data_IF_865538680627
#
_entry.id   IF_865538680627
#
_cell.length_a   1.000
_cell.length_b   1.000
_cell.length_c   1.000
_cell.angle_alpha   90.00
_cell.angle_beta   90.00
_cell.angle_gamma   90.00
#
_symmetry.space_group_name_H-M   'P 1'
#
loop_
_entity.id
_entity.type
_entity.pdbx_description
1 polymer ?
#
# COMPACT_ATOMS: atom_id res chain seq x y z
N UNK A 1 -21.56 -15.39 15.48
CA UNK A 1 -20.11 -14.22 15.19
C UNK A 1 -20.61 -13.06 14.82
N UNK A 2 -20.68 -11.78 15.55
CA UNK A 2 -21.08 -10.88 14.84
C UNK A 2 -20.86 -9.86 13.82
N UNK A 3 -21.25 -9.59 12.47
CA UNK A 3 -20.73 -9.24 11.62
C UNK A 3 -19.94 -8.05 11.58
N UNK A 4 -20.33 -6.79 12.94
CA UNK A 4 -19.90 -5.59 12.92
C UNK A 4 -18.66 -5.52 13.24
N UNK A 5 -17.82 -6.74 14.01
CA UNK A 5 -16.88 -6.46 14.44
C UNK A 5 -15.11 -6.95 13.23
N UNK A 6 -15.90 -7.21 12.46
CA UNK A 6 -14.63 -8.17 11.24
C UNK A 6 -14.93 -6.63 10.22
N UNK A 7 -16.30 -5.48 10.17
CA UNK A 7 -15.82 -4.47 9.56
C UNK A 7 -15.17 -3.34 9.90
N UNK A 8 -14.98 -3.32 11.20
CA UNK A 8 -13.95 -1.99 12.13
C UNK A 8 -12.67 -2.44 12.53
N UNK A 9 -12.59 -3.87 11.95
CA UNK A 9 -10.99 -3.90 12.44
C UNK A 9 -10.29 -4.22 10.62
N UNK A 10 -11.25 -4.96 9.86
CA UNK A 10 -10.90 -4.47 8.39
C UNK A 10 -10.70 -3.58 7.93
N UNK A 11 -11.63 -2.38 8.15
CA UNK A 11 -10.99 -1.14 8.15
C UNK A 11 -9.96 -0.62 7.93
N UNK A 12 -9.43 -0.50 9.40
CA UNK A 12 -7.80 -0.13 10.30
C UNK A 12 -6.86 -0.86 9.30
N UNK A 13 -6.83 -2.24 9.09
CA UNK A 13 -6.18 -3.06 8.61
C UNK A 13 -5.94 -2.11 6.94
N UNK A 14 -7.05 -2.23 6.12
CA UNK A 14 -6.75 -1.40 4.89
C UNK A 14 -6.25 0.15 4.93
N UNK A 15 -6.31 0.59 5.95
CA UNK A 15 -5.70 2.10 6.31
C UNK A 15 -4.39 2.20 6.32
N UNK A 16 -3.69 0.74 6.83
CA UNK A 16 -2.44 0.51 7.73
C UNK A 16 -2.06 -0.14 6.41
N UNK A 17 -2.43 -0.58 5.89
CA UNK A 17 -1.84 -1.08 4.42
C UNK A 17 -2.11 -0.34 3.25
N UNK A 18 -2.75 0.66 3.08
CA UNK A 18 -2.42 1.89 2.41
C UNK A 18 -1.82 3.06 3.18
N UNK A 19 -1.42 3.16 4.10
CA UNK A 19 -0.32 4.10 4.66
C UNK A 19 1.42 3.51 4.43
N UNK A 20 1.20 2.09 4.70
CA UNK A 20 2.45 1.37 4.01
C UNK A 20 3.16 1.05 3.04
N UNK A 21 2.22 1.44 1.75
CA UNK A 21 2.10 1.75 0.68
C UNK A 21 2.84 3.18 0.35
N UNK A 22 2.20 4.08 0.65
CA UNK A 22 2.48 5.87 0.63
C UNK A 22 3.96 5.91 1.06
N UNK A 23 4.37 5.04 2.51
CA UNK A 23 5.53 5.27 3.15
C UNK A 23 6.43 4.36 1.99
N UNK A 24 6.45 3.42 2.13
CA UNK A 24 7.60 2.43 0.84
C UNK A 24 7.82 2.72 -0.61
N UNK A 25 6.37 3.58 -1.02
CA UNK A 25 7.13 4.23 -2.19
C UNK A 25 8.39 5.84 -1.82
N UNK A 26 7.72 6.00 -0.98
CA UNK A 26 8.61 7.18 -0.72
C UNK A 26 9.69 6.76 0.11
N UNK A 27 10.28 5.46 0.61
CA UNK A 27 11.82 5.71 0.89
C UNK A 27 12.46 5.00 0.06
N UNK A 28 11.70 3.87 -1.31
CA UNK A 28 12.37 3.07 -1.99
C UNK A 28 12.15 3.16 -4.06
N UNK A 29 10.69 4.15 -3.97
CA UNK A 29 10.11 4.55 -5.92
C UNK A 29 9.94 3.37 -6.01
N UNK A 30 9.43 2.23 -5.58
CA UNK A 30 8.96 1.07 -6.28
C UNK A 30 7.58 0.96 -5.14
N UNK A 31 6.45 -0.52 -6.05
CA UNK A 31 5.53 -0.95 -5.42
C UNK A 31 6.21 -1.97 -4.48
N UNK A 32 5.91 -2.07 -3.13
CA UNK A 32 6.04 -3.39 -2.29
C UNK A 32 5.23 -4.58 -2.29
N UNK A 33 6.09 -5.94 -2.23
CA UNK A 33 5.83 -7.40 -2.10
C UNK A 33 4.28 -7.43 -1.03
N UNK A 34 3.42 -8.11 -1.67
CA UNK A 34 2.54 -9.17 -0.28
C UNK A 34 3.27 -9.83 1.19
N UNK A 35 4.30 -10.40 1.03
CA UNK A 35 4.99 -10.85 1.55
C UNK A 35 5.44 -9.34 3.04
N UNK A 36 6.55 -8.47 2.18
CA UNK A 36 7.16 -7.48 2.71
C UNK A 36 6.01 -6.66 3.68
N UNK A 37 4.48 -6.48 3.36
CA UNK A 37 3.75 -5.49 3.72
C UNK A 37 2.73 -7.01 4.94
N UNK A 38 2.89 -8.12 5.00
CA UNK A 38 2.64 -9.36 5.32
C UNK A 38 3.14 -9.03 6.77
N UNK A 39 4.42 -9.40 6.38
CA UNK A 39 5.60 -9.20 7.68
C UNK A 39 5.59 -8.22 8.61
N UNK A 40 5.15 -6.83 7.60
CA UNK A 40 5.22 -5.58 8.63
C UNK A 40 4.03 -5.80 9.18
N UNK A 41 3.00 -5.60 9.00
CA UNK A 41 1.45 -5.87 9.62
C UNK A 41 1.06 -6.99 10.67
N UNK A 42 1.91 -8.25 10.40
CA UNK A 42 2.00 -9.25 10.88
C UNK A 42 0.75 -9.81 10.69
N UNK A 43 0.36 -9.76 9.28
CA UNK A 43 -1.11 -10.30 9.07
C UNK A 43 -0.64 -11.25 7.51
N UNK A 44 -1.14 -12.14 7.16
CA UNK A 44 -1.52 -13.21 6.23
C UNK A 44 -1.41 -12.47 4.82
N UNK A 45 -0.31 -13.31 3.78
CA UNK A 45 -0.94 -12.45 2.51
C UNK A 45 -1.65 -12.72 1.75
N UNK A 46 -2.91 -13.51 1.97
CA UNK A 46 -4.24 -13.54 1.45
C UNK A 46 -5.08 -12.61 2.07
N UNK A 47 -4.58 -12.32 3.61
CA UNK A 47 -5.45 -11.17 4.14
C UNK A 47 -5.08 -9.75 3.47
N UNK A 48 -3.49 -9.94 3.35
CA UNK A 48 -3.60 -8.33 2.25
C UNK A 48 -4.18 -8.16 0.79
N UNK A 49 -4.02 -9.38 -0.15
CA UNK A 49 -4.47 -9.47 -1.13
C UNK A 49 -6.11 -8.83 -0.96
N UNK A 50 -6.67 -9.50 -0.39
CA UNK A 50 -7.87 -9.36 0.11
C UNK A 50 -7.95 -7.69 0.12
N UNK A 51 -7.75 -7.12 0.85
CA UNK A 51 -7.51 -5.50 1.57
C UNK A 51 -7.36 -4.94 0.19
N UNK A 52 -6.10 -5.15 -0.51
CA UNK A 52 -5.50 -4.53 -1.97
C UNK A 52 -6.99 -4.50 -2.86
N UNK A 53 -7.49 -5.68 -3.03
CA UNK A 53 -8.45 -5.96 -3.85
C UNK A 53 -9.48 -4.16 -3.66
N UNK A 54 -9.91 -5.05 -2.53
CA UNK A 54 -10.85 -3.39 -1.57
C UNK A 54 -10.42 -2.21 -2.01
N UNK A 55 -8.99 -1.92 -1.88
CA UNK A 55 -8.68 -0.14 -2.17
C UNK A 55 -8.53 0.08 -3.59
N UNK A 56 -8.10 -0.61 -4.51
CA UNK A 56 -8.47 -1.43 -6.03
C UNK A 56 -10.02 -0.92 -6.32
N UNK A 57 -11.03 -1.68 -5.73
CA UNK A 57 -12.27 -1.11 -5.79
C UNK A 57 -12.42 0.01 -5.84
N UNK A 58 -12.29 0.21 -4.24
CA UNK A 58 -12.46 2.35 -3.93
C UNK A 58 -11.81 2.96 -4.71
N UNK A 59 -11.10 2.28 -5.89
CA UNK A 59 -10.22 3.41 -6.87
C UNK A 59 -8.99 4.50 -6.05
N UNK A 60 -8.80 3.97 -4.87
CA UNK A 60 -7.60 4.28 -3.82
C UNK A 60 -5.93 3.92 -4.46
N UNK A 61 -6.13 2.41 -5.14
CA UNK A 61 -5.03 1.63 -6.05
C UNK A 61 -5.20 1.33 -7.36
N UNK A 62 -4.46 1.43 -8.07
CA UNK A 62 -4.78 1.05 -9.52
C UNK A 62 -3.73 -0.38 -9.53
N UNK A 63 -4.00 -0.87 -10.25
CA UNK A 63 -2.44 -1.84 -10.89
C UNK A 63 -2.93 -2.10 -12.66
N UNK A 64 -2.06 -1.91 -13.30
CA UNK A 64 -2.02 -2.10 -14.92
C UNK A 64 -2.21 -3.73 -15.10
N UNK A 65 -1.86 -4.66 -13.75
CA UNK A 65 -1.57 -6.04 -14.23
C UNK A 65 -2.16 -6.81 -12.87
N UNK A 66 -3.23 -7.34 -12.72
CA UNK A 66 -3.89 -8.05 -11.90
C UNK A 66 -3.15 -9.33 -11.75
N UNK A 67 -2.54 -9.54 -10.42
CA UNK A 67 -1.47 -10.54 -10.19
C UNK A 67 -0.14 -9.83 -9.91
N UNK A 68 0.34 -8.84 -10.50
CA UNK A 68 1.21 -8.05 -10.55
C UNK A 68 1.61 -6.87 -9.25
N UNK A 69 2.33 -7.54 -7.85
CA UNK A 69 2.23 -6.74 -7.20
C UNK A 69 2.97 -5.44 -7.27
N UNK A 70 3.81 -5.78 -8.47
CA UNK A 70 4.87 -4.61 -8.73
C UNK A 70 4.24 -3.74 -9.54
N UNK A 71 3.42 -3.77 -9.84
CA UNK A 71 2.36 -2.70 -11.23
C UNK A 71 1.24 -1.74 -9.86
N UNK A 72 1.38 -2.41 -8.99
CA UNK A 72 0.34 -1.24 -8.23
C UNK A 72 0.98 0.07 -8.21
N UNK A 73 -0.16 1.07 -8.48
CA UNK A 73 0.08 2.83 -8.50
C UNK A 73 -0.84 3.03 -7.29
N UNK A 74 -0.64 4.18 -6.73
CA UNK A 74 -1.38 5.48 -5.80
C UNK A 74 -2.07 6.43 -7.02
N UNK A 75 -3.78 6.18 -6.79
CA UNK A 75 -4.05 6.88 -7.46
C UNK A 75 -4.46 8.07 -7.03
N UNK A 76 -4.50 9.30 -7.67
CA UNK A 76 -4.63 10.58 -7.42
C UNK A 76 -3.38 11.14 -6.42
N UNK A 77 -2.21 9.99 -6.32
CA UNK A 77 -0.98 10.43 -5.39
C UNK A 77 -0.25 10.74 -6.57
N UNK A 78 0.31 12.02 -7.18
CA UNK A 78 1.61 12.29 -7.66
C UNK A 78 2.98 12.20 -6.67
N UNK A 79 4.07 11.41 -6.89
CA UNK A 79 5.15 10.81 -5.81
C UNK A 79 5.93 11.77 -6.43
N UNK A 80 6.24 13.34 -6.33
CA UNK A 80 7.16 14.07 -6.79
C UNK A 80 8.24 13.63 -5.25
N UNK A 81 9.22 12.83 -5.87
CA UNK A 81 10.89 12.63 -5.36
C UNK A 81 11.16 14.21 -5.38
N UNK A 82 11.54 14.99 -4.13
CA UNK A 82 12.08 15.97 -4.12
C UNK A 82 13.30 15.50 -4.25
N UNK A 83 14.33 15.31 -5.26
CA UNK A 83 15.81 15.90 -5.81
C UNK A 83 16.13 16.06 -4.29
N UNK A 84 16.23 15.43 -3.32
CA UNK A 84 17.53 15.79 -2.07
C UNK A 84 18.77 16.65 -3.26
N UNK A 85 18.54 18.07 -2.92
CA UNK A 85 19.26 19.06 -3.25
C UNK A 85 20.72 18.83 -3.12
N UNK A 86 21.69 18.47 -4.25
CA UNK A 86 23.03 18.44 -3.72
C UNK A 86 23.00 19.49 -2.44
N UNK A 87 22.62 19.24 -1.58
CA UNK A 87 23.76 20.63 -0.74
C UNK A 87 25.27 20.25 -0.98
N UNK A 88 25.46 21.62 -1.42
CA UNK A 88 26.84 22.00 -1.68
C UNK A 88 27.49 21.98 -0.23
N UNK A 89 28.42 20.88 0.05
CA UNK A 89 29.42 21.40 1.27
C UNK A 89 30.40 22.29 0.53
N UNK A 90 30.56 23.42 0.75
CA UNK A 90 31.82 24.31 0.49
C UNK A 90 33.15 24.08 1.16
#
# INVERSE_FOLDING_TARGET
MNKAYRCRQGQQTEKEIYLYFVRYFRKHGYSPSYEEIGEALNISRRTVQTHVTSLMDRGLLATDHPGCVRAVRLTGYEFRMKRAGREGKE
#
